data_IF_314231883107
#
_entry.id   IF_314231883107
#
_cell.length_a   1.000
_cell.length_b   1.000
_cell.length_c   1.000
_cell.angle_alpha   90.00
_cell.angle_beta   90.00
_cell.angle_gamma   90.00
#
_symmetry.space_group_name_H-M   'P 1'
#
loop_
_entity.id
_entity.type
_entity.pdbx_description
1 polymer ?
#
# COMPACT_ATOMS: atom_id res chain seq x y z
N UNK A 1 -6.94 6.40 12.76
CA UNK A 1 -8.21 6.23 11.47
C UNK A 1 -8.58 6.05 12.21
N UNK A 2 -10.08 6.46 11.96
CA UNK A 2 -11.23 5.72 12.58
C UNK A 2 -12.39 5.95 10.57
N UNK A 3 -13.07 5.12 10.49
CA UNK A 3 -14.21 4.93 8.98
C UNK A 3 -14.91 4.07 9.83
N UNK A 4 -16.16 5.30 10.15
CA UNK A 4 -17.52 4.72 11.00
C UNK A 4 -18.89 4.88 10.00
N UNK A 5 -19.64 3.53 9.64
CA UNK A 5 -20.60 3.33 8.80
C UNK A 5 -20.62 3.71 7.65
N UNK A 6 -19.49 2.90 6.97
CA UNK A 6 -19.64 3.64 5.81
C UNK A 6 -20.17 2.81 4.39
N UNK A 7 -21.05 3.47 3.79
CA UNK A 7 -22.04 3.22 2.51
C UNK A 7 -21.44 3.81 1.21
N UNK A 8 -21.37 2.52 0.02
CA UNK A 8 -21.14 3.37 -1.13
C UNK A 8 -21.41 2.44 -1.91
N UNK A 9 -21.79 2.82 -3.14
CA UNK A 9 -22.83 2.41 -4.16
C UNK A 9 -22.25 3.06 -5.63
N UNK A 10 -22.46 1.95 -6.50
CA UNK A 10 -21.81 2.32 -8.29
C UNK A 10 -23.37 2.13 -8.80
N UNK A 11 -24.10 2.82 -9.22
CA UNK A 11 -25.21 2.61 -9.77
C UNK A 11 -26.11 1.64 -8.99
N UNK A 12 -27.03 1.30 -9.56
CA UNK A 12 -27.52 0.08 -8.49
C UNK A 12 -26.61 -1.22 -7.84
N UNK A 13 -25.45 -1.36 -7.46
CA UNK A 13 -24.73 -1.58 -6.88
C UNK A 13 -24.02 -1.35 -5.69
N UNK A 14 -24.62 -1.80 -4.28
CA UNK A 14 -23.69 -1.81 -3.27
C UNK A 14 -22.87 -2.27 -2.86
N UNK A 15 -21.87 -1.46 -2.61
CA UNK A 15 -20.04 -2.06 -2.19
C UNK A 15 -19.49 -1.96 -0.90
N UNK A 16 -19.98 -0.61 -0.60
CA UNK A 16 -19.53 -0.70 1.10
C UNK A 16 -20.85 -0.49 1.83
N UNK A 17 -21.61 -1.52 2.25
CA UNK A 17 -23.13 -1.68 3.25
C UNK A 17 -22.47 -1.40 5.13
N UNK A 18 -22.45 -0.17 5.62
CA UNK A 18 -22.16 -0.28 6.93
C UNK A 18 -21.17 -0.68 7.60
N UNK A 19 -19.98 -0.74 6.79
CA UNK A 19 -18.82 -0.79 7.06
C UNK A 19 -18.07 0.21 8.40
N UNK A 20 -17.75 -0.73 9.30
CA UNK A 20 -16.41 0.38 9.94
C UNK A 20 -15.40 -0.18 10.38
N UNK A 21 -14.60 0.39 10.55
CA UNK A 21 -13.35 0.10 10.79
C UNK A 21 -12.20 1.09 11.55
N UNK A 22 -10.95 0.61 12.55
CA UNK A 22 -10.36 1.74 13.34
C UNK A 22 -8.73 1.02 12.56
N UNK A 23 -7.99 1.88 12.34
CA UNK A 23 -6.44 1.54 12.43
C UNK A 23 -6.13 2.47 13.47
N UNK A 24 -5.51 1.87 14.67
CA UNK A 24 -4.77 2.64 15.61
C UNK A 24 -3.07 2.96 15.17
N UNK A 25 -2.96 4.31 16.01
CA UNK A 25 -1.85 5.13 15.03
C UNK A 25 -0.34 3.73 15.94
N UNK A 26 0.38 3.71 14.48
CA UNK A 26 1.13 2.27 14.49
C UNK A 26 0.64 1.45 14.42
N UNK A 27 -0.15 0.93 14.15
CA UNK A 27 -0.65 -0.39 14.41
C UNK A 27 -0.63 -0.76 12.68
N UNK A 28 -0.80 -2.47 12.49
CA UNK A 28 -0.81 -3.32 11.29
C UNK A 28 -1.35 -3.79 11.34
N UNK A 29 -2.77 -3.50 10.67
CA UNK A 29 -3.79 -3.88 10.92
C UNK A 29 -3.91 -4.66 9.05
N UNK A 30 -4.87 -5.77 9.07
CA UNK A 30 -4.89 -6.86 7.64
C UNK A 30 -6.72 -6.48 7.67
N UNK A 31 -7.05 -6.18 6.23
CA UNK A 31 -8.30 -6.44 6.45
C UNK A 31 -8.88 -7.54 5.46
N UNK A 32 -9.10 -8.93 5.55
CA UNK A 32 -9.29 -9.86 4.90
C UNK A 32 -11.04 -9.82 5.30
N UNK A 33 -11.18 -9.50 3.22
CA UNK A 33 -12.86 -10.35 3.12
C UNK A 33 -12.58 -10.94 1.61
N UNK A 34 -13.52 -11.12 1.13
CA UNK A 34 -13.56 -12.33 -0.50
C UNK A 34 -13.31 -11.48 -1.30
N UNK A 35 -12.91 -11.56 -2.97
CA UNK A 35 -13.24 -10.88 -4.15
C UNK A 35 -14.23 -10.45 -4.16
N UNK A 36 -14.46 -8.86 -4.50
CA UNK A 36 -15.67 -7.99 -4.86
C UNK A 36 -16.12 -7.55 -3.74
N UNK A 37 -15.71 -7.62 -2.29
CA UNK A 37 -16.29 -6.94 -1.34
C UNK A 37 -16.19 -5.40 -1.16
N UNK A 38 -16.04 -4.59 -1.89
CA UNK A 38 -15.56 -3.09 -1.41
C UNK A 38 -13.91 -2.79 -0.81
N UNK A 39 -13.28 -3.81 -0.66
CA UNK A 39 -11.81 -3.35 0.35
C UNK A 39 -11.02 -2.29 -0.67
N UNK A 40 -10.63 -2.09 -1.91
CA UNK A 40 -10.49 -1.33 -2.43
C UNK A 40 -10.98 0.18 -2.51
N UNK A 41 -12.48 -0.20 -2.99
CA UNK A 41 -13.35 0.85 -2.19
C UNK A 41 -13.05 1.82 -1.04
N UNK A 42 -13.22 0.62 0.23
CA UNK A 42 -12.56 1.41 1.34
C UNK A 42 -11.60 1.79 1.53
N UNK A 43 -10.43 1.18 0.72
CA UNK A 43 -8.89 1.99 0.70
C UNK A 43 -8.96 3.58 0.03
N UNK A 44 -9.94 3.81 -1.23
CA UNK A 44 -10.06 4.68 -2.02
C UNK A 44 -11.20 5.46 -0.86
N UNK A 45 -11.88 5.45 -0.08
CA UNK A 45 -12.60 6.35 0.86
C UNK A 45 -12.06 6.78 1.51
N UNK A 46 -10.92 5.98 2.23
CA UNK A 46 -10.14 6.53 3.04
C UNK A 46 -9.26 7.61 2.73
N UNK A 47 -8.27 7.10 1.54
CA UNK A 47 -7.29 8.07 1.03
C UNK A 47 -8.18 9.87 0.53
N UNK A 48 -9.20 9.55 0.53
CA UNK A 48 -10.58 10.80 0.05
C UNK A 48 -10.29 10.96 -1.58
N UNK A 49 -9.70 9.85 -2.21
CA UNK A 49 -9.78 9.21 -3.56
C UNK A 49 -11.43 8.88 -4.17
N UNK A 50 -12.18 8.69 -3.08
CA UNK A 50 -13.87 8.53 -3.57
C UNK A 50 -14.73 8.82 -2.20
N UNK A 51 -15.73 9.42 -2.69
CA UNK A 51 -16.68 10.10 -1.37
C UNK A 51 -17.82 8.92 -1.13
N UNK A 52 -17.83 7.70 0.37
CA UNK A 52 -18.56 7.43 0.65
C UNK A 52 -19.93 8.65 0.26
N UNK A 53 -21.26 7.46 0.20
CA UNK A 53 -22.62 8.33 -0.04
C UNK A 53 -23.28 8.34 1.63
N UNK A 54 -22.50 7.78 2.80
CA UNK A 54 -22.64 7.75 3.58
C UNK A 54 -21.84 7.11 4.96
N UNK A 55 -21.34 7.98 5.83
CA UNK A 55 -20.72 7.37 6.93
C UNK A 55 -19.47 8.55 7.02
N UNK A 56 -19.01 7.99 7.73
CA UNK A 56 -17.52 9.20 8.05
C UNK A 56 -16.07 8.60 7.82
N UNK A 57 -15.38 9.25 7.58
CA UNK A 57 -13.58 9.00 7.77
C UNK A 57 -13.11 10.04 8.55
N UNK A 58 -12.33 9.51 9.94
CA UNK A 58 -11.81 10.72 10.38
C UNK A 58 -10.17 10.44 10.87
N UNK A 59 -9.56 11.13 11.08
CA UNK A 59 -7.87 11.12 11.62
C UNK A 59 -7.21 10.11 10.56
N UNK A 60 -7.50 10.45 9.40
CA UNK A 60 -6.13 10.16 8.19
C UNK A 60 -5.34 11.39 8.07
N UNK A 61 -4.02 11.20 8.32
CA UNK A 61 -3.03 11.89 8.19
C UNK A 61 -2.86 12.89 6.90
N UNK A 62 -2.04 14.10 7.06
CA UNK A 62 -1.52 14.40 5.53
C UNK A 62 -1.11 14.06 4.82
N UNK A 63 0.37 12.69 5.28
CA UNK A 63 1.28 11.76 4.67
C UNK A 63 0.37 10.92 4.33
N UNK A 64 -0.01 10.30 3.70
CA UNK A 64 -0.70 8.69 3.53
C UNK A 64 0.49 8.71 2.19
N UNK A 65 0.75 6.92 2.34
CA UNK A 65 1.54 6.34 1.38
C UNK A 65 0.53 5.32 0.77
N UNK A 66 -0.01 5.35 -0.12
CA UNK A 66 -0.75 4.34 -1.41
C UNK A 66 0.15 3.43 -2.22
N UNK A 67 -0.01 2.19 -1.86
CA UNK A 67 0.32 0.93 -2.54
C UNK A 67 -0.82 0.61 -3.37
N UNK A 68 -1.72 0.81 -4.90
CA UNK A 68 -2.79 0.00 -4.85
C UNK A 68 -2.42 -1.09 -5.75
N UNK A 69 -3.41 -1.85 -5.96
CA UNK A 69 -3.67 -2.91 -6.68
C UNK A 69 -2.92 -2.71 -8.57
N UNK A 70 -3.12 -2.26 -9.18
CA UNK A 70 -1.75 -1.65 -10.30
C UNK A 70 -0.68 -1.04 -9.38
N UNK A 71 0.27 -0.74 -10.59
CA UNK A 71 1.99 -0.52 -9.36
C UNK A 71 2.00 1.05 -9.76
N UNK A 72 1.01 1.62 -10.69
CA UNK A 72 0.78 2.94 -11.11
C UNK A 72 2.27 3.91 -11.10
N UNK A 73 3.91 3.04 -11.53
CA UNK A 73 4.47 3.79 -11.71
C UNK A 73 4.23 4.44 -13.60
N UNK A 74 5.24 5.51 -13.47
CA UNK A 74 5.77 5.88 -14.61
C UNK A 74 6.46 5.09 -15.31
N UNK A 75 6.11 4.71 -16.57
CA UNK A 75 6.67 3.40 -17.32
C UNK A 75 7.85 3.40 -18.27
N UNK A 76 8.41 5.17 -18.36
CA UNK A 76 9.42 5.58 -19.17
C UNK A 76 10.68 5.98 -18.40
N UNK A 77 10.22 6.18 -16.89
CA UNK A 77 11.30 5.93 -15.78
C UNK A 77 11.74 4.85 -15.11
N UNK A 78 12.99 4.75 -14.70
CA UNK A 78 13.56 3.83 -14.18
C UNK A 78 13.20 3.78 -12.35
N UNK A 79 13.66 2.86 -11.86
CA UNK A 79 13.58 2.24 -10.61
C UNK A 79 13.62 3.65 -9.29
N UNK A 80 14.59 4.05 -9.65
CA UNK A 80 15.20 5.37 -8.56
C UNK A 80 14.27 6.69 -9.47
N UNK A 81 13.89 6.89 -10.34
CA UNK A 81 13.45 8.07 -10.99
C UNK A 81 11.81 7.80 -9.99
N UNK A 82 11.48 6.98 -10.44
CA UNK A 82 9.72 6.41 -9.72
C UNK A 82 10.07 6.72 -8.43
N UNK A 83 10.86 6.16 -7.73
CA UNK A 83 10.80 6.66 -6.23
C UNK A 83 10.94 8.26 -5.71
N UNK A 84 12.04 9.16 -6.98
CA UNK A 84 12.30 10.14 -6.43
C UNK A 84 11.24 11.33 -6.68
N UNK A 85 9.71 10.88 -7.89
CA UNK A 85 8.85 11.37 -7.83
C UNK A 85 8.35 11.93 -6.76
N UNK A 86 7.87 11.12 -5.58
CA UNK A 86 7.45 11.62 -4.77
C UNK A 86 8.22 12.21 -3.43
N UNK A 87 9.68 11.48 -3.36
CA UNK A 87 10.84 12.05 -2.23
C UNK A 87 11.96 13.55 -2.17
N UNK A 88 11.58 13.94 -3.72
CA UNK A 88 12.02 14.83 -4.38
C UNK A 88 13.52 15.13 -4.08
N UNK A 89 13.85 16.21 -3.30
CA UNK A 89 14.92 16.48 -2.81
C UNK A 89 15.25 15.93 -1.36
N UNK A 90 14.07 15.20 -0.82
CA UNK A 90 14.46 15.12 0.42
C UNK A 90 14.70 13.85 0.84
N UNK A 91 15.08 12.64 -0.65
CA UNK A 91 16.21 11.98 -0.34
C UNK A 91 17.10 11.36 -1.24
N UNK A 92 18.32 11.43 -0.86
CA UNK A 92 19.42 10.90 -1.91
C UNK A 92 19.24 10.04 -2.74
N UNK A 93 19.77 10.22 -3.95
CA UNK A 93 20.19 9.05 -4.87
C UNK A 93 20.54 7.81 -4.45
N UNK A 94 21.71 7.93 -3.49
CA UNK A 94 22.61 6.51 -3.06
C UNK A 94 21.52 6.09 -2.22
N UNK A 95 20.81 6.45 -1.19
CA UNK A 95 19.33 6.40 -0.31
C UNK A 95 18.63 5.64 -1.17
N UNK A 96 18.01 6.22 -2.17
CA UNK A 96 16.68 5.46 -2.47
C UNK A 96 17.12 3.58 -3.26
N UNK A 97 18.76 4.24 -3.86
CA UNK A 97 19.37 2.77 -4.58
C UNK A 97 19.53 1.78 -3.53
N UNK A 98 19.82 2.03 -2.03
CA UNK A 98 19.85 1.52 -0.89
C UNK A 98 18.73 0.78 -0.64
N UNK A 99 17.64 1.20 -0.60
CA UNK A 99 16.17 0.96 -0.08
C UNK A 99 15.72 -0.30 -1.38
N UNK A 100 16.17 0.13 -1.79
CA UNK A 100 15.81 -0.92 -3.70
C UNK A 100 16.57 -1.87 -3.55
N UNK A 101 18.01 -1.94 -3.64
CA UNK A 101 18.88 -2.73 -3.02
C UNK A 101 18.15 -3.94 -2.25
N UNK A 102 17.78 -3.22 -1.30
CA UNK A 102 17.18 -4.09 0.07
C UNK A 102 16.07 -4.98 -0.79
N UNK A 103 15.17 -4.10 -0.86
CA UNK A 103 13.94 -4.97 -2.00
C UNK A 103 14.31 -6.26 -2.58
N UNK A 104 16.01 -6.44 -3.30
CA UNK A 104 16.44 -6.85 -3.97
C UNK A 104 16.32 -6.50 -5.58
N UNK A 105 16.56 -5.79 -5.79
CA UNK A 105 16.10 -4.97 -7.30
C UNK A 105 17.50 -4.51 -7.45
N UNK A 106 18.80 -4.79 -7.18
CA UNK A 106 19.78 -4.29 -7.95
C UNK A 106 20.05 -4.68 -9.11
N UNK A 107 20.04 -5.46 -9.90
CA UNK A 107 19.67 -5.38 -10.82
C UNK A 107 18.80 -4.87 -12.16
N UNK A 108 18.22 -3.74 -11.88
CA UNK A 108 17.25 -3.44 -12.49
C UNK A 108 16.85 -1.97 -11.81
N UNK A 109 18.02 -1.15 -10.96
CA UNK A 109 17.75 0.19 -10.73
C UNK A 109 17.39 0.88 -11.37
N UNK A 110 17.90 0.49 -12.62
CA UNK A 110 17.92 1.97 -14.06
C UNK A 110 17.36 1.58 -15.04
N UNK A 111 16.32 0.47 -14.62
CA UNK A 111 16.06 -0.15 -16.55
C UNK A 111 14.72 0.41 -16.22
N UNK A 112 13.92 0.68 -16.99
CA UNK A 112 12.50 1.60 -17.36
C UNK A 112 11.63 0.47 -16.82
N UNK A 113 10.99 1.13 -15.92
CA UNK A 113 9.41 0.14 -15.62
C UNK A 113 8.71 -0.29 -16.34
N UNK A 114 8.62 -0.16 -17.60
CA UNK A 114 8.16 -0.71 -18.80
C UNK A 114 9.07 -2.06 -19.17
N UNK A 115 9.77 -1.93 -18.62
CA UNK A 115 10.89 -3.46 -19.18
C UNK A 115 11.24 -4.31 -17.78
N UNK A 116 10.30 -4.45 -16.58
CA UNK A 116 11.03 -5.04 -15.73
C UNK A 116 9.39 -6.18 -15.45
N UNK A 117 9.87 -7.09 -14.35
CA UNK A 117 8.73 -8.01 -14.41
C UNK A 117 7.89 -7.57 -13.22
N UNK A 118 6.51 -8.06 -13.26
CA UNK A 118 5.62 -7.45 -12.48
C UNK A 118 5.82 -7.81 -11.18
N UNK A 119 6.67 -8.49 -10.37
CA UNK A 119 7.11 -8.84 -9.13
C UNK A 119 8.30 -7.73 -8.80
N UNK A 120 8.77 -6.76 -9.72
CA UNK A 120 9.98 -5.74 -9.44
C UNK A 120 9.08 -4.30 -9.83
N UNK A 121 7.70 -4.23 -10.13
CA UNK A 121 7.43 -2.96 -10.50
C UNK A 121 6.75 -3.18 -9.28
N UNK A 122 6.26 -4.62 -8.71
CA UNK A 122 5.18 -4.28 -7.57
C UNK A 122 6.04 -3.52 -6.12
N UNK A 123 7.47 -4.06 -6.12
CA UNK A 123 8.62 -3.59 -4.91
C UNK A 123 8.98 -2.38 -5.40
N UNK A 124 8.94 -1.84 -6.60
CA UNK A 124 9.24 -0.65 -6.61
C UNK A 124 7.94 0.51 -6.22
N UNK A 125 7.24 -0.16 -6.37
CA UNK A 125 5.53 0.91 -5.84
C UNK A 125 5.58 0.77 -4.51
N UNK A 126 6.25 -0.15 -4.13
CA UNK A 126 5.99 -0.29 -2.43
C UNK A 126 7.09 0.51 -2.05
N UNK A 127 8.32 0.65 -2.11
CA UNK A 127 9.70 1.27 -2.17
C UNK A 127 9.22 2.83 -2.29
N UNK A 128 8.42 3.10 -3.42
CA UNK A 128 7.93 4.73 -3.60
C UNK A 128 7.13 5.19 -2.39
N UNK A 129 6.13 4.23 -1.71
CA UNK A 129 5.14 4.18 -0.92
C UNK A 129 5.77 4.40 0.75
N UNK A 130 6.80 3.92 1.01
CA UNK A 130 7.68 4.12 2.13
C UNK A 130 8.62 5.25 1.90
N UNK A 131 9.24 5.36 0.81
CA UNK A 131 10.27 6.28 1.31
C UNK A 131 9.51 7.51 1.28
N UNK A 132 8.57 7.89 0.81
CA UNK A 132 7.48 9.41 0.86
C UNK A 132 7.57 9.78 2.28
N UNK A 133 7.78 8.74 3.44
CA UNK A 133 8.20 8.95 4.74
C UNK A 133 6.33 8.87 5.44
N UNK A 134 5.26 8.02 5.29
CA UNK A 134 3.81 8.57 5.16
C UNK A 134 3.97 8.29 6.65
N UNK A 135 2.63 8.69 7.59
CA UNK A 135 2.13 8.65 8.69
C UNK A 135 1.19 7.51 8.46
N UNK A 136 0.16 6.68 7.27
CA UNK A 136 -0.56 5.79 7.13
C UNK A 136 -0.15 5.04 5.76
N UNK A 137 0.25 4.03 6.12
CA UNK A 137 0.37 3.37 4.63
C UNK A 137 -0.76 2.42 4.41
N UNK A 138 -1.73 2.77 3.18
CA UNK A 138 -2.62 1.69 3.03
C UNK A 138 -2.15 0.92 1.55
N UNK A 139 -2.43 -0.38 1.36
CA UNK A 139 -1.50 -1.29 0.80
C UNK A 139 -2.96 -2.01 0.12
N UNK A 140 -3.24 -2.49 -0.88
CA UNK A 140 -4.13 -3.05 -2.32
C UNK A 140 -3.51 -3.60 -2.63
N UNK A 141 -3.61 -5.44 -1.96
CA UNK A 141 -2.75 -6.83 -2.59
C UNK A 141 -1.21 -6.39 -2.54
N UNK A 142 -0.86 -6.20 -1.51
CA UNK A 142 0.76 -5.57 -1.73
C UNK A 142 1.98 -6.95 -1.91
N UNK A 143 1.65 -8.05 -1.95
CA UNK A 143 2.57 -8.94 -2.62
C UNK A 143 1.94 -9.86 -3.96
N UNK A 144 0.98 -9.64 -4.04
CA UNK A 144 -0.26 -9.95 -5.03
C UNK A 144 1.49 -10.47 -6.75
N UNK A 145 1.55 -11.29 -6.72
CA UNK A 145 2.57 -12.02 -7.59
C UNK A 145 3.71 -12.09 -7.64
N UNK A 146 4.60 -11.53 -6.36
CA UNK A 146 5.49 -12.04 -5.69
C UNK A 146 5.61 -13.46 -5.00
N UNK A 147 6.45 -14.20 -5.22
CA UNK A 147 6.79 -15.90 -4.54
C UNK A 147 7.46 -15.14 -3.31
N UNK A 148 7.14 -16.35 -1.87
CA UNK A 148 7.42 -16.57 -0.82
C UNK A 148 8.43 -15.84 -0.18
N UNK A 149 9.80 -15.82 -0.96
CA UNK A 149 10.49 -15.54 -0.36
C UNK A 149 11.23 -13.66 -1.19
N UNK A 150 10.44 -13.41 -1.72
CA UNK A 150 10.28 -11.66 -2.38
C UNK A 150 9.13 -11.40 -1.27
N UNK A 151 8.36 -12.19 -0.71
CA UNK A 151 7.12 -11.66 -0.11
C UNK A 151 7.41 -10.55 0.93
N UNK A 152 8.08 -11.94 1.63
CA UNK A 152 8.88 -12.17 3.21
C UNK A 152 9.97 -11.13 3.26
N UNK A 153 10.50 -11.11 2.22
CA UNK A 153 11.61 -9.41 1.82
C UNK A 153 10.48 -8.11 2.06
N UNK A 154 9.96 -8.11 1.62
CA UNK A 154 9.03 -7.10 1.26
C UNK A 154 8.36 -6.49 2.59
N UNK A 155 8.08 -7.99 3.33
CA UNK A 155 7.03 -7.50 4.10
C UNK A 155 8.07 -6.98 5.11
N UNK A 156 9.27 -7.62 5.45
CA UNK A 156 10.10 -7.50 6.52
C UNK A 156 11.14 -5.52 6.31
N UNK A 157 11.07 -5.22 4.91
CA UNK A 157 11.40 -4.41 4.40
C UNK A 157 10.20 -3.05 5.00
N UNK A 158 9.05 -3.14 4.65
CA UNK A 158 8.06 -2.63 5.06
C UNK A 158 8.05 -2.07 6.80
N UNK A 159 8.11 -3.25 7.25
CA UNK A 159 7.95 -3.07 8.87
C UNK A 159 9.46 -2.22 10.04
N UNK A 160 10.26 -2.51 8.77
CA UNK A 160 11.47 -1.77 9.10
C UNK A 160 11.44 -0.09 9.05
N UNK A 161 11.18 -0.07 7.51
CA UNK A 161 10.86 1.62 7.21
C UNK A 161 9.90 1.76 7.18
N UNK A 162 8.86 1.59 7.76
CA UNK A 162 7.51 2.18 7.83
C UNK A 162 7.72 3.40 9.17
N UNK A 163 8.72 3.34 9.58
CA UNK A 163 9.01 4.51 10.75
C UNK A 163 7.89 5.01 11.68
N UNK A 164 7.22 4.05 12.29
CA UNK A 164 6.03 4.02 13.03
C UNK A 164 4.66 4.32 12.34
N UNK A 165 4.40 4.89 11.22
CA UNK A 165 3.22 4.54 10.65
C UNK A 165 2.41 3.52 10.83
N UNK A 166 1.07 4.18 10.68
CA UNK A 166 0.04 2.86 10.80
C UNK A 166 -0.12 2.34 9.54
N UNK A 167 -0.16 0.90 9.53
CA UNK A 167 -0.88 -0.12 8.26
C UNK A 167 -1.63 -0.46 8.05
N UNK A 168 -2.55 -0.34 7.18
CA UNK A 168 -3.64 -0.90 6.83
C UNK A 168 -3.29 -1.84 5.48
N UNK A 169 -3.36 -2.90 5.47
CA UNK A 169 -3.26 -3.91 4.13
C UNK A 169 -4.78 -4.56 4.16
N UNK A 170 -4.83 -4.48 2.45
CA UNK A 170 -6.14 -5.22 2.19
C UNK A 170 -5.26 -6.45 1.44
N UNK A 171 -6.21 -7.58 1.74
CA UNK A 171 -5.46 -9.10 1.37
C UNK A 171 -6.77 -9.90 1.34
N UNK A 172 -6.53 -11.13 0.54
CA UNK A 172 -7.30 -12.31 0.50
C UNK A 172 -6.27 -13.46 1.30
N UNK A 173 -5.23 -13.39 1.33
CA UNK A 173 -4.08 -14.06 1.58
C UNK A 173 -3.88 -14.32 2.88
N UNK A 174 -3.71 -15.30 3.98
CA UNK A 174 -3.38 -14.91 5.49
C UNK A 174 -2.24 -15.02 5.49
N UNK A 175 -1.35 -15.77 4.25
CA UNK A 175 0.51 -15.44 4.50
C UNK A 175 1.22 -14.33 4.52
N UNK A 176 -0.07 -13.19 4.07
CA UNK A 176 0.33 -11.03 3.41
C UNK A 176 0.07 -11.00 4.84
N UNK A 177 -0.79 -11.62 5.81
CA UNK A 177 -1.04 -10.89 7.01
C UNK A 177 -0.06 -11.20 8.22
N UNK A 178 0.52 -12.74 8.12
CA UNK A 178 1.60 -13.31 8.81
C UNK A 178 2.77 -12.57 8.44
N UNK A 179 2.97 -12.65 7.23
CA UNK A 179 4.22 -11.42 6.93
C UNK A 179 4.42 -10.52 7.56
N UNK A 180 3.31 -9.57 7.59
CA UNK A 180 3.45 -8.18 8.66
C UNK A 180 3.03 -8.65 9.63
N UNK A 181 2.81 -9.51 10.20
CA UNK A 181 2.38 -9.78 11.86
C UNK A 181 1.25 -8.47 11.89
N UNK A 182 0.11 -8.75 11.14
CA UNK A 182 -0.86 -7.88 11.74
C UNK A 182 -2.15 -8.38 12.45
N UNK A 183 -2.70 -7.49 13.06
CA UNK A 183 -4.18 -8.07 13.35
C UNK A 183 -5.05 -8.23 12.15
N UNK A 184 -5.76 -9.10 12.06
CA UNK A 184 -6.91 -9.15 11.21
C UNK A 184 -8.20 -9.00 11.44
N UNK A 185 -8.87 -8.04 10.71
CA UNK A 185 -9.81 -7.46 10.77
C UNK A 185 -10.77 -8.23 9.34
N UNK A 186 -11.80 -8.18 9.54
CA UNK A 186 -13.08 -8.89 9.13
C UNK A 186 -14.10 -8.27 8.45
N UNK A 187 -14.59 -7.76 7.44
CA UNK A 187 -15.74 -7.39 6.87
C UNK A 187 -16.96 -7.60 6.04
#
# INVERSE_FOLDING_TARGET
MNAAHLYKRFGDKAVLEDVSLTVPDGAVVCLMAPSGRGKTTLLRCIAGLEMPDSGTVTGVPERLGFVFQEDRLCPQLDAVENVRLVTGRAMSRPDIEAHLRELGLADCLHQRAAEVSGGQRRRVSIARAVCYVPELLLLDEPFKGLDGAARDRTAQYLLRHRNGAAVLCVTHDRADAAALGAEIAEI
#
